data_IF_822143623235
#
_entry.id   IF_822143623235
#
_cell.length_a   1.000
_cell.length_b   1.000
_cell.length_c   1.000
_cell.angle_alpha   90.00
_cell.angle_beta   90.00
_cell.angle_gamma   90.00
#
_symmetry.space_group_name_H-M   'P 1'
#
loop_
_entity.id
_entity.type
_entity.pdbx_description
1 polymer ?
#
# COMPACT_ATOMS: atom_id res chain seq x y z
N UNK A 1 10.92 -15.55 5.33
CA UNK A 1 10.41 -14.28 5.77
C UNK A 1 10.98 -12.93 5.27
N UNK A 2 10.55 -11.95 5.57
CA UNK A 2 10.97 -10.90 5.47
C UNK A 2 11.02 -9.98 6.12
N UNK A 3 12.08 -9.25 5.84
CA UNK A 3 12.87 -8.03 7.35
C UNK A 3 12.99 -6.91 6.78
N UNK A 4 11.90 -5.47 7.66
CA UNK A 4 12.55 -4.06 7.17
C UNK A 4 12.61 -3.62 8.95
N UNK A 5 13.03 -2.63 8.74
CA UNK A 5 13.01 -1.33 9.83
C UNK A 5 11.62 -1.27 10.01
N UNK A 6 11.66 -1.25 11.45
CA UNK A 6 10.42 -0.98 12.34
C UNK A 6 9.40 0.37 12.18
N UNK A 7 10.45 1.29 11.99
CA UNK A 7 10.03 2.50 11.62
C UNK A 7 10.40 3.28 10.35
N UNK A 8 9.70 4.02 9.35
CA UNK A 8 10.40 4.61 8.36
C UNK A 8 9.07 4.83 7.28
N UNK A 9 9.25 5.79 6.40
CA UNK A 9 8.44 5.45 5.43
C UNK A 9 9.22 4.75 3.81
N UNK A 10 8.34 4.90 2.68
CA UNK A 10 8.75 5.18 1.14
C UNK A 10 10.11 4.07 1.13
N UNK A 11 9.29 2.89 1.51
CA UNK A 11 10.31 1.57 1.67
C UNK A 11 11.84 2.13 2.31
N UNK A 12 12.05 2.73 3.32
CA UNK A 12 13.40 2.90 3.56
C UNK A 12 14.28 1.48 4.11
N UNK A 13 15.31 1.14 3.88
CA UNK A 13 15.73 -0.38 4.53
C UNK A 13 14.95 -1.68 3.65
N UNK A 14 13.88 -1.22 2.92
CA UNK A 14 13.88 -2.35 1.84
C UNK A 14 14.40 -2.76 0.46
N UNK A 15 14.85 -4.17 0.67
CA UNK A 15 15.67 -4.22 -0.45
C UNK A 15 15.77 -5.82 -0.93
N UNK A 16 16.45 -6.02 -2.08
CA UNK A 16 16.48 -7.84 -2.60
C UNK A 16 17.04 -8.72 -1.80
N UNK A 17 17.56 -8.07 -0.25
CA UNK A 17 17.93 -9.12 1.08
C UNK A 17 16.95 -8.99 1.72
N UNK A 18 15.83 -8.32 1.94
CA UNK A 18 14.89 -8.29 2.87
C UNK A 18 14.06 -9.30 2.82
N UNK A 19 13.86 -10.14 1.77
CA UNK A 19 13.94 -12.18 1.80
C UNK A 19 14.77 -12.58 2.00
N UNK A 20 14.54 -13.22 3.64
CA UNK A 20 15.50 -14.14 4.26
C UNK A 20 15.04 -15.49 4.46
N UNK A 21 15.49 -16.12 3.98
CA UNK A 21 15.49 -17.62 3.78
C UNK A 21 16.31 -18.99 5.20
N UNK A 22 17.33 -18.55 5.26
CA UNK A 22 18.33 -18.85 5.88
C UNK A 22 18.35 -17.73 7.63
N UNK A 23 18.92 -18.47 8.43
CA UNK A 23 19.25 -17.94 9.86
C UNK A 23 20.59 -16.74 9.57
N UNK A 24 21.69 -17.59 8.59
CA UNK A 24 22.57 -16.64 8.07
C UNK A 24 21.96 -15.36 7.71
N UNK A 25 21.19 -15.27 6.61
CA UNK A 25 20.77 -14.15 5.54
C UNK A 25 19.82 -13.43 6.51
N UNK A 26 19.45 -13.46 8.18
CA UNK A 26 18.33 -13.49 9.09
C UNK A 26 19.33 -12.19 9.66
N UNK A 27 20.45 -12.57 10.44
CA UNK A 27 21.11 -12.18 11.51
C UNK A 27 21.93 -11.13 10.35
N UNK A 28 22.61 -11.39 8.99
CA UNK A 28 22.61 -9.97 8.71
C UNK A 28 22.26 -9.28 8.36
N UNK A 29 21.07 -9.44 7.93
CA UNK A 29 19.73 -7.89 7.63
C UNK A 29 19.44 -7.71 8.98
N UNK A 30 19.41 -8.17 9.65
CA UNK A 30 19.14 -7.48 11.32
C UNK A 30 20.23 -6.41 11.72
N UNK A 31 21.00 -6.84 11.62
CA UNK A 31 22.98 -6.14 11.77
C UNK A 31 23.23 -5.47 10.83
N UNK A 32 22.84 -5.16 9.50
CA UNK A 32 22.64 -3.80 8.37
C UNK A 32 21.09 -2.75 8.90
N UNK A 33 20.30 -3.10 9.03
CA UNK A 33 19.40 -2.77 9.37
C UNK A 33 19.60 -1.72 11.27
N UNK A 34 20.42 -2.15 11.89
CA UNK A 34 20.94 -1.92 13.07
C UNK A 34 21.97 -1.08 12.74
N UNK A 35 22.67 -1.25 12.31
CA UNK A 35 24.32 -0.44 12.15
C UNK A 35 23.71 0.95 10.97
N UNK A 36 23.08 0.68 10.05
CA UNK A 36 22.58 2.14 8.97
C UNK A 36 21.72 2.57 9.53
N UNK A 37 20.62 2.52 10.45
CA UNK A 37 19.70 3.50 10.87
C UNK A 37 19.21 3.31 11.86
N UNK A 38 20.10 2.56 13.15
CA UNK A 38 19.76 2.29 14.15
C UNK A 38 18.73 1.96 14.84
N UNK A 39 17.54 1.18 14.11
CA UNK A 39 16.55 0.54 14.11
C UNK A 39 16.17 -0.71 14.78
N UNK A 40 15.09 -1.39 15.23
CA UNK A 40 15.33 -2.77 15.19
C UNK A 40 14.07 -2.62 13.93
N UNK A 41 14.30 -4.30 13.62
CA UNK A 41 13.40 -5.11 13.06
C UNK A 41 12.49 -5.21 12.83
N UNK A 42 11.59 -5.21 12.26
CA UNK A 42 10.31 -6.19 12.06
C UNK A 42 10.18 -7.25 10.99
N UNK A 43 10.04 -8.44 11.59
CA UNK A 43 10.09 -9.83 11.40
C UNK A 43 8.75 -10.21 11.20
N UNK A 44 8.43 -10.39 9.54
CA UNK A 44 7.29 -10.86 9.04
C UNK A 44 6.81 -12.08 8.03
N UNK A 45 6.12 -12.71 7.56
CA UNK A 45 5.59 -13.72 6.88
C UNK A 45 6.20 -12.89 5.61
N UNK A 46 6.52 -13.80 4.43
CA UNK A 46 6.76 -13.23 3.49
C UNK A 46 5.70 -13.59 2.65
N UNK A 47 5.11 -12.59 1.81
CA UNK A 47 3.58 -12.06 1.54
C UNK A 47 4.29 -12.31 -0.33
N UNK A 48 3.94 -13.42 -1.56
CA UNK A 48 4.43 -13.47 -2.29
C UNK A 48 3.23 -13.66 -3.84
N UNK A 49 2.40 -13.26 -3.41
CA UNK A 49 0.91 -12.90 -4.14
C UNK A 49 1.09 -11.53 -4.58
N UNK A 50 -0.03 -10.82 -5.23
CA UNK A 50 -0.33 -9.87 -5.66
C UNK A 50 -0.56 -8.57 -4.44
N UNK A 51 -0.22 -7.59 -5.15
CA UNK A 51 -0.02 -6.02 -4.28
C UNK A 51 -1.40 -5.47 -4.84
N UNK A 52 -1.66 -4.63 -4.00
CA UNK A 52 -2.85 -3.78 -4.08
C UNK A 52 -2.79 -2.56 -3.48
N UNK A 53 -3.20 -1.15 -4.29
CA UNK A 53 -3.32 -0.13 -3.42
C UNK A 53 -4.51 0.26 -3.38
N UNK A 54 -5.21 0.16 -2.25
CA UNK A 54 -6.63 0.85 -1.97
C UNK A 54 -6.94 2.28 -1.10
N UNK A 55 -7.37 3.18 -2.50
CA UNK A 55 -7.67 4.33 -2.11
C UNK A 55 -9.03 4.75 -0.98
N UNK A 56 -9.15 5.38 0.22
CA UNK A 56 -10.31 5.09 0.78
C UNK A 56 -10.47 7.17 0.71
N UNK A 57 -12.05 7.20 0.48
CA UNK A 57 -12.50 8.20 0.37
C UNK A 57 -13.88 8.43 1.10
N UNK A 58 -14.13 9.29 1.52
CA UNK A 58 -15.60 9.36 2.50
C UNK A 58 -16.65 10.59 1.34
N UNK A 59 -17.04 9.95 0.84
CA UNK A 59 -18.40 10.90 0.34
C UNK A 59 -18.77 11.86 0.50
N UNK A 60 -18.52 13.11 0.57
CA UNK A 60 -19.24 14.35 1.04
C UNK A 60 -20.84 14.57 0.99
N UNK A 61 -21.57 13.42 0.41
CA UNK A 61 -22.97 13.82 0.29
C UNK A 61 -23.61 12.84 1.21
N UNK A 62 -23.16 11.64 1.11
CA UNK A 62 -24.01 10.82 2.20
C UNK A 62 -22.85 10.02 3.37
N UNK A 63 -21.68 10.46 3.67
CA UNK A 63 -20.70 10.01 5.00
C UNK A 63 -20.22 9.14 4.58
N UNK A 64 -20.43 8.34 3.10
CA UNK A 64 -20.01 6.62 3.07
C UNK A 64 -18.86 6.88 2.82
N UNK A 65 -17.67 5.63 3.39
CA UNK A 65 -16.80 5.09 2.90
C UNK A 65 -16.92 4.26 1.35
N UNK A 66 -16.09 5.23 0.65
CA UNK A 66 -15.84 4.46 -0.65
C UNK A 66 -14.06 4.06 -1.21
N UNK A 67 -14.23 2.85 -1.28
CA UNK A 67 -13.21 1.88 -1.58
C UNK A 67 -12.26 1.65 -3.07
N UNK A 68 -11.51 1.77 -3.37
CA UNK A 68 -10.80 2.45 -4.43
C UNK A 68 -9.97 1.58 -4.89
N UNK A 69 -10.10 0.04 -4.87
CA UNK A 69 -8.93 -0.79 -5.63
C UNK A 69 -8.21 -0.53 -6.82
N UNK A 70 -6.75 -0.51 -6.96
CA UNK A 70 -5.75 -0.96 -7.79
C UNK A 70 -5.21 -1.77 -7.39
N UNK A 71 -4.69 -2.71 -8.58
CA UNK A 71 -3.46 -3.60 -8.29
C UNK A 71 -1.76 -2.92 -9.13
N UNK A 72 -0.91 -3.10 -8.02
CA UNK A 72 0.30 -2.73 -8.40
C UNK A 72 0.97 -3.52 -9.17
N UNK A 73 1.69 -3.76 -9.94
CA UNK A 73 2.17 -4.74 -11.17
C UNK A 73 3.54 -4.19 -11.21
N UNK A 74 4.18 -4.79 -10.66
CA UNK A 74 5.98 -4.77 -10.10
C UNK A 74 6.34 -5.93 -11.29
N UNK A 75 7.82 -5.82 -11.99
CA UNK A 75 8.32 -6.71 -12.67
C UNK A 75 9.31 -7.52 -11.58
N UNK A 76 9.48 -9.26 -11.85
CA UNK A 76 9.82 -9.82 -10.83
C UNK A 76 11.44 -9.63 -10.86
N UNK A 77 12.24 -9.70 -9.74
CA UNK A 77 13.46 -9.59 -9.39
C UNK A 77 14.46 -10.48 -10.19
N UNK A 78 15.62 -10.56 -10.16
CA UNK A 78 16.13 -12.18 -10.71
C UNK A 78 16.02 -13.25 -10.52
N UNK A 79 15.47 -13.04 -8.83
CA UNK A 79 15.34 -14.05 -7.81
C UNK A 79 13.68 -14.40 -7.70
N UNK A 80 12.78 -14.08 -9.18
CA UNK A 80 11.43 -14.27 -9.57
C UNK A 80 10.57 -13.74 -7.96
N UNK A 81 10.57 -12.77 -7.40
CA UNK A 81 10.29 -12.38 -6.20
C UNK A 81 9.95 -10.72 -6.36
N UNK A 82 8.20 -10.17 -6.55
CA UNK A 82 7.93 -8.94 -6.66
C UNK A 82 8.38 -8.29 -5.33
N UNK A 83 9.09 -7.37 -5.26
CA UNK A 83 9.45 -6.18 -4.37
C UNK A 83 9.92 -4.98 -4.52
N UNK A 84 8.48 -3.91 -3.84
CA UNK A 84 8.15 -2.68 -4.19
C UNK A 84 9.80 -2.00 -3.81
N UNK A 85 10.90 -1.77 -3.56
CA UNK A 85 11.95 -1.21 -3.18
C UNK A 85 12.44 0.20 -3.72
N UNK A 86 12.67 0.97 -2.96
CA UNK A 86 13.05 2.30 -3.01
C UNK A 86 13.68 2.60 -4.53
N UNK A 87 14.11 1.72 -4.89
CA UNK A 87 14.70 1.75 -5.90
C UNK A 87 13.64 2.32 -7.75
N UNK A 88 12.55 0.76 -7.26
CA UNK A 88 11.56 1.15 -8.77
C UNK A 88 10.71 1.78 -7.83
N UNK A 89 10.63 2.22 -7.09
CA UNK A 89 9.77 3.48 -6.54
C UNK A 89 9.82 4.87 -7.16
N UNK A 90 10.95 4.93 -6.71
CA UNK A 90 11.58 6.47 -7.77
C UNK A 90 11.97 6.29 -9.63
N UNK A 91 11.78 5.34 -10.09
CA UNK A 91 12.04 5.40 -11.61
C UNK A 91 10.68 4.82 -12.25
N UNK A 92 9.55 5.00 -11.29
CA UNK A 92 7.98 4.97 -11.87
C UNK A 92 7.56 3.61 -12.62
N UNK A 93 8.51 2.51 -12.73
CA UNK A 93 8.60 1.61 -13.17
C UNK A 93 7.27 0.73 -12.80
N UNK A 94 6.37 0.71 -12.03
CA UNK A 94 5.49 0.04 -11.77
C UNK A 94 4.15 0.64 -12.32
N UNK A 95 3.51 -0.71 -13.14
CA UNK A 95 2.06 -0.45 -13.63
C UNK A 95 1.03 -0.44 -12.80
N UNK A 96 0.07 0.43 -12.60
CA UNK A 96 -0.86 0.52 -11.31
C UNK A 96 -2.25 0.11 -12.58
N UNK A 97 -3.00 -0.53 -12.27
CA UNK A 97 -4.10 -1.42 -12.98
C UNK A 97 -5.38 -1.14 -12.00
N UNK A 98 -6.62 -1.27 -13.17
CA UNK A 98 -8.07 -2.00 -12.09
C UNK A 98 -8.06 -2.75 -11.91
N UNK A 99 -9.09 -3.52 -10.60
CA UNK A 99 -8.90 -4.72 -10.25
C UNK A 99 -10.70 -4.63 -11.18
N UNK A 100 -10.42 -5.36 -12.10
CA UNK A 100 -11.48 -5.74 -12.80
C UNK A 100 -12.50 -7.42 -11.88
N UNK A 101 -11.79 -8.04 -11.23
CA UNK A 101 -12.17 -9.36 -10.81
C UNK A 101 -13.40 -8.57 -9.22
N UNK A 102 -14.31 -8.92 -9.68
CA UNK A 102 -15.35 -8.81 -8.79
C UNK A 102 -15.36 -9.40 -7.55
N UNK A 103 -14.98 -10.42 -7.48
CA UNK A 103 -14.37 -11.09 -6.02
C UNK A 103 -13.52 -10.75 -5.36
N UNK A 104 -12.46 -10.41 -5.72
CA UNK A 104 -11.24 -9.39 -5.37
C UNK A 104 -11.66 -8.05 -4.77
N UNK A 105 -12.12 -7.27 -5.69
CA UNK A 105 -12.53 -5.92 -5.94
C UNK A 105 -13.36 -5.94 -4.25
N UNK A 106 -14.61 -6.90 -4.37
CA UNK A 106 -15.08 -6.53 -2.76
C UNK A 106 -14.14 -7.43 -1.61
N UNK A 107 -13.12 -7.89 -1.27
CA UNK A 107 -12.62 -8.41 -0.28
C UNK A 107 -11.32 -7.36 -0.31
N UNK A 108 -10.84 -6.69 -1.24
CA UNK A 108 -9.90 -5.37 -0.78
C UNK A 108 -10.52 -4.75 -0.32
N UNK A 109 -11.66 -4.06 -1.08
CA UNK A 109 -12.49 -3.19 -0.46
C UNK A 109 -12.81 -3.31 0.67
N UNK A 110 -13.65 -4.50 1.54
CA UNK A 110 -13.93 -4.75 3.14
C UNK A 110 -12.73 -5.12 4.15
N UNK A 111 -11.89 -5.21 3.58
CA UNK A 111 -10.39 -4.80 4.24
C UNK A 111 -9.90 -3.96 4.19
N UNK A 112 -9.76 -3.02 3.03
CA UNK A 112 -9.12 -1.62 3.11
C UNK A 112 -10.25 -1.02 4.16
N UNK A 113 -11.57 -1.06 4.12
CA UNK A 113 -12.75 0.03 5.23
C UNK A 113 -12.48 -0.59 6.28
N UNK A 114 -12.48 -1.51 6.72
CA UNK A 114 -12.15 -2.38 8.19
C UNK A 114 -11.30 -1.71 9.12
N UNK A 115 -9.72 -1.54 8.12
CA UNK A 115 -8.96 -1.55 8.63
C UNK A 115 -8.55 -0.03 8.86
N UNK A 116 -9.15 0.84 7.83
CA UNK A 116 -9.12 2.42 7.58
C UNK A 116 -9.55 2.50 9.15
N UNK A 117 -11.27 1.95 9.23
CA UNK A 117 -12.01 2.03 10.48
C UNK A 117 -11.37 2.15 11.64
N UNK A 118 -10.51 0.91 12.31
CA UNK A 118 -10.10 0.04 12.85
C UNK A 118 -9.07 1.54 13.48
N UNK A 119 -8.76 1.73 12.61
CA UNK A 119 -7.01 2.85 12.69
C UNK A 119 -7.37 3.92 13.09
N UNK A 120 -9.04 4.60 13.40
CA UNK A 120 -9.41 5.83 13.08
C UNK A 120 -9.83 6.62 12.53
N UNK A 121 -9.53 6.34 11.24
CA UNK A 121 -9.14 6.90 9.63
C UNK A 121 -10.93 7.53 9.73
N UNK A 122 -10.86 8.70 8.80
CA UNK A 122 -11.85 9.48 9.07
C UNK A 122 -12.83 9.87 7.33
N UNK A 123 -11.49 10.79 6.84
CA UNK A 123 -12.23 11.07 5.47
C UNK A 123 -11.53 10.65 4.32
N UNK A 124 -10.16 10.82 4.20
CA UNK A 124 -9.53 9.80 3.67
C UNK A 124 -8.43 9.01 3.41
N UNK A 125 -7.48 8.15 3.07
CA UNK A 125 -6.36 7.46 3.52
C UNK A 125 -6.19 6.58 2.30
N UNK A 126 -5.49 6.07 2.41
CA UNK A 126 -4.65 4.23 1.95
C UNK A 126 -4.34 3.50 2.37
N UNK A 127 -4.78 2.83 1.81
CA UNK A 127 -4.34 0.78 2.84
C UNK A 127 -3.55 0.15 1.81
N UNK A 128 -2.48 -0.40 1.82
CA UNK A 128 -1.75 -1.14 1.18
C UNK A 128 -1.97 -2.60 1.66
N UNK A 129 -2.17 -3.44 0.32
CA UNK A 129 -2.67 -5.13 0.78
C UNK A 129 -1.57 -5.98 -0.50
N UNK A 130 -1.21 -6.81 0.39
CA UNK A 130 -0.43 -8.12 -0.08
C UNK A 130 -1.45 -9.05 -0.11
N UNK A 131 -1.49 -9.98 -1.04
CA UNK A 131 -1.80 -11.48 -1.06
C UNK A 131 -1.00 -12.56 -0.99
N UNK A 132 -1.15 -13.88 -0.47
CA UNK A 132 -0.31 -14.72 0.24
C UNK A 132 -0.53 -15.34 -1.17
N UNK A 133 0.30 -16.55 -1.10
CA UNK A 133 0.24 -17.66 -2.28
C UNK A 133 -1.38 -18.28 -2.53
N UNK A 134 -1.98 -18.19 -1.40
CA UNK A 134 -3.44 -18.59 -1.50
C UNK A 134 -4.60 -17.60 -2.18
N UNK A 135 -4.18 -16.39 -2.77
CA UNK A 135 -4.77 -15.44 -2.98
C UNK A 135 -5.61 -14.38 -1.97
N UNK A 136 -5.18 -14.64 -0.38
CA UNK A 136 -5.87 -14.53 0.35
C UNK A 136 -5.21 -12.96 0.85
N UNK A 137 -5.84 -11.93 0.93
CA UNK A 137 -5.03 -10.54 1.34
C UNK A 137 -5.13 -10.27 2.20
N UNK A 138 -4.25 -9.47 2.98
CA UNK A 138 -3.00 -9.09 4.08
C UNK A 138 -2.93 -7.85 4.22
N UNK A 139 -3.53 -7.20 5.08
CA UNK A 139 -2.98 -5.68 5.17
C UNK A 139 -1.36 -5.49 5.51
N UNK A 140 -0.76 -4.38 4.82
CA UNK A 140 0.55 -4.47 5.00
C UNK A 140 0.18 -3.36 6.10
N UNK A 141 -0.05 -1.98 5.51
CA UNK A 141 0.31 -0.37 6.31
C UNK A 141 -1.01 0.19 5.23
N UNK A 142 -0.92 1.11 6.47
CA UNK A 142 -2.09 2.28 6.35
C UNK A 142 -1.35 3.68 5.74
N UNK A 143 -1.57 4.47 5.25
CA UNK A 143 -1.22 6.02 4.83
C UNK A 143 -2.44 6.90 5.12
N UNK A 144 -2.77 7.42 6.74
CA UNK A 144 -4.10 8.19 6.57
C UNK A 144 -4.04 9.53 6.17
N UNK A 145 -2.17 9.73 5.91
CA UNK A 145 -2.39 10.97 4.99
C UNK A 145 -1.30 10.56 3.44
N UNK A 146 -2.15 10.15 2.85
CA UNK A 146 -1.71 9.85 1.21
C UNK A 146 -1.25 11.15 0.86
N UNK A 147 -0.09 10.65 0.46
CA UNK A 147 0.27 11.60 -0.76
C UNK A 147 -0.63 12.07 -1.91
N UNK A 148 -0.94 13.18 -2.10
CA UNK A 148 -1.94 13.87 -3.14
C UNK A 148 -1.63 14.17 -4.91
N UNK A 149 0.07 14.05 -5.14
CA UNK A 149 0.41 13.79 -6.16
C UNK A 149 -0.02 12.64 -7.09
N UNK A 150 0.50 12.51 -8.62
CA UNK A 150 -0.22 11.70 -9.20
C UNK A 150 0.29 10.31 -8.78
N UNK A 151 0.18 9.76 -7.96
CA UNK A 151 0.70 8.29 -7.49
C UNK A 151 -0.94 7.48 -7.03
N UNK A 152 -0.32 6.84 -5.79
CA UNK A 152 -1.54 5.43 -6.29
C UNK A 152 -2.64 5.79 -5.87
N UNK A 153 -2.99 7.20 -4.45
CA UNK A 153 -4.14 7.65 -4.37
C UNK A 153 -5.08 8.27 -5.61
N UNK A 154 -3.75 9.18 -6.64
CA UNK A 154 -4.68 9.71 -7.64
C UNK A 154 -5.30 8.77 -8.67
N UNK A 155 -4.35 7.70 -8.86
CA UNK A 155 -4.48 6.60 -10.09
C UNK A 155 -5.87 6.03 -9.14
N UNK A 156 -5.87 5.67 -8.10
CA UNK A 156 -7.20 4.91 -7.65
C UNK A 156 -8.31 5.77 -7.85
N UNK A 157 -8.50 7.04 -7.45
CA UNK A 157 -9.58 8.00 -7.92
C UNK A 157 -9.79 7.93 -9.41
N UNK A 158 -9.02 7.90 -10.38
CA UNK A 158 -9.21 7.86 -11.54
C UNK A 158 -9.74 6.61 -12.30
N UNK A 159 -9.08 5.53 -11.48
CA UNK A 159 -9.58 4.31 -12.51
C UNK A 159 -10.63 3.56 -11.78
N UNK A 160 -11.39 4.04 -10.79
CA UNK A 160 -12.19 3.65 -10.03
C UNK A 160 -13.62 4.81 -10.04
N UNK A 161 -13.12 6.13 -10.10
CA UNK A 161 -14.09 7.18 -10.14
C UNK A 161 -14.43 8.35 -11.49
N UNK A 162 -13.29 7.92 -12.36
CA UNK A 162 -13.23 8.66 -12.81
C UNK A 162 -13.03 10.26 -13.11
N UNK A 163 -12.65 10.31 -11.96
CA UNK A 163 -11.89 11.98 -11.44
C UNK A 163 -10.25 12.26 -12.06
N UNK A 164 -10.20 13.64 -12.64
CA UNK A 164 -9.35 13.98 -12.62
C UNK A 164 -8.58 14.38 -11.93
N UNK A 165 -7.17 15.36 -11.40
CA UNK A 165 -6.56 15.76 -10.16
C UNK A 165 -7.63 16.88 -9.89
N UNK A 166 -8.14 17.98 -10.61
CA UNK A 166 -9.15 19.17 -9.81
C UNK A 166 -10.11 18.62 -9.46
N UNK A 167 -10.68 17.08 -9.25
CA UNK A 167 -12.37 16.94 -9.28
C UNK A 167 -11.87 15.89 -7.61
N UNK A 168 -10.71 15.60 -7.86
CA UNK A 168 -10.03 14.94 -6.59
C UNK A 168 -9.96 15.85 -5.37
N UNK A 169 -8.90 16.96 -6.31
CA UNK A 169 -8.34 18.17 -4.85
C UNK A 169 -9.83 18.40 -4.52
N UNK A 170 -11.08 18.67 -5.14
CA UNK A 170 -11.69 19.85 -5.15
C UNK A 170 -13.02 18.56 -4.08
N UNK A 171 -12.93 17.35 -3.97
CA UNK A 171 -13.65 16.57 -3.63
C UNK A 171 -13.19 15.91 -2.19
N UNK A 172 -11.74 16.09 -1.92
CA UNK A 172 -10.93 16.55 -0.53
C UNK A 172 -11.59 17.55 0.04
N UNK A 173 -11.42 19.01 -0.04
CA UNK A 173 -12.03 19.87 0.22
C UNK A 173 -13.65 19.83 0.93
N UNK A 174 -14.22 19.50 0.23
CA UNK A 174 -15.49 19.53 0.55
C UNK A 174 -15.88 18.54 1.33
N UNK A 175 -15.00 17.56 1.52
CA UNK A 175 -15.46 16.11 2.65
C UNK A 175 -14.70 17.28 3.68
N UNK A 176 -13.52 17.99 4.16
CA UNK A 176 -13.12 18.81 5.06
C UNK A 176 -13.88 19.73 5.49
N UNK A 177 -15.23 20.13 4.76
CA UNK A 177 -16.13 21.66 5.02
C UNK A 177 -17.19 21.02 5.27
N UNK A 178 -17.64 19.51 5.24
CA UNK A 178 -18.81 19.18 5.76
C UNK A 178 -18.77 18.43 6.72
N UNK A 179 -17.30 18.30 7.84
CA UNK A 179 -17.21 17.19 8.81
C UNK A 179 -17.58 18.41 10.13
N UNK A 180 -17.25 19.49 9.79
CA UNK A 180 -17.88 20.74 10.99
C UNK A 180 -19.47 21.01 10.65
#
# INVERSE_FOLDING_TARGET
>A
MFIKPVKGGDSRGVDKNSIVLTFSSFKKKVLDIKKKYGLSSLVETYLSGREYSVGIFQDSVNGKLKAMPVEIITEKNSNGHCILDFDVKKDDEEKVVAVTDIKNFKMLSKLAKDSFKALGGKSLGRIDIKMNHLGIPHFMEANLMPGLRKGYFYRSCVLNLDMNYEDMIFSIANTGLSSH
#
